data_IF_620694192361
#
_entry.id   IF_620694192361
#
_cell.length_a   1.000
_cell.length_b   1.000
_cell.length_c   1.000
_cell.angle_alpha   90.00
_cell.angle_beta   90.00
_cell.angle_gamma   90.00
#
_symmetry.space_group_name_H-M   'P 1'
#
loop_
_entity.id
_entity.type
_entity.pdbx_description
1 polymer ?
#
# COMPACT_ATOMS: atom_id res chain seq x y z
N UNK A 1 4.14 6.81 21.17
CA UNK A 1 4.59 6.10 20.27
C UNK A 1 4.56 6.91 18.92
N UNK A 2 6.01 6.87 18.40
CA UNK A 2 5.78 7.45 17.31
C UNK A 2 5.10 6.18 16.21
N UNK A 3 4.30 6.82 15.25
CA UNK A 3 3.94 5.89 14.25
C UNK A 3 5.16 5.77 12.94
N UNK A 4 5.54 4.64 12.70
CA UNK A 4 6.04 4.33 11.37
C UNK A 4 5.30 5.44 10.10
N UNK A 5 6.19 5.74 9.52
CA UNK A 5 5.96 5.64 8.13
C UNK A 5 4.86 4.44 7.45
N UNK A 6 5.08 3.13 7.52
CA UNK A 6 4.74 2.23 7.45
C UNK A 6 3.44 2.02 7.64
N UNK A 7 3.04 2.75 9.07
CA UNK A 7 2.06 2.56 9.89
C UNK A 7 0.52 3.60 9.00
N UNK A 8 1.46 4.09 8.87
CA UNK A 8 0.55 6.03 8.87
C UNK A 8 0.12 5.50 6.89
N UNK A 9 1.43 4.63 6.05
CA UNK A 9 0.35 4.18 4.64
C UNK A 9 0.00 3.08 4.80
N UNK A 10 0.14 2.24 5.64
CA UNK A 10 -1.43 1.19 5.73
C UNK A 10 -2.62 1.60 5.75
N UNK A 11 -2.40 2.51 6.76
CA UNK A 11 -3.89 3.31 7.60
C UNK A 11 -4.38 4.26 6.23
N UNK A 12 -3.48 4.78 5.53
CA UNK A 12 -3.78 5.41 4.46
C UNK A 12 -4.70 4.40 3.48
N UNK A 13 -3.77 3.27 3.11
CA UNK A 13 -4.25 2.56 2.24
C UNK A 13 -5.34 1.66 2.47
N UNK A 14 -5.80 1.26 3.49
CA UNK A 14 -6.96 1.01 3.89
C UNK A 14 -8.11 1.70 3.86
N UNK A 15 -8.29 2.96 4.33
CA UNK A 15 -9.23 3.99 4.41
C UNK A 15 -9.29 4.64 3.16
N UNK A 16 -8.69 4.75 1.78
CA UNK A 16 -8.93 4.68 0.31
C UNK A 16 -9.09 3.30 -0.46
N UNK A 17 -8.96 2.05 0.42
CA UNK A 17 -9.37 1.18 -0.70
C UNK A 17 -10.53 0.71 -1.26
N UNK A 18 -11.68 1.39 -1.15
CA UNK A 18 -12.80 1.41 -2.03
C UNK A 18 -12.78 2.28 -3.34
N UNK A 19 -11.74 2.81 -3.83
CA UNK A 19 -11.60 3.17 -4.75
C UNK A 19 -10.03 2.84 -5.40
N UNK A 20 -10.19 2.02 -6.56
CA UNK A 20 -8.98 1.45 -6.81
C UNK A 20 -7.91 2.82 -7.41
N UNK A 21 -8.53 3.62 -8.10
CA UNK A 21 -7.33 4.69 -8.48
C UNK A 21 -7.18 5.34 -7.28
N UNK A 22 -7.91 6.03 -6.63
CA UNK A 22 -7.09 6.62 -5.52
C UNK A 22 -6.47 5.38 -4.58
N UNK A 23 -6.53 4.24 -4.36
CA UNK A 23 -5.50 3.63 -3.65
C UNK A 23 -4.62 2.91 -4.50
N UNK A 24 -3.77 3.16 -6.15
CA UNK A 24 -3.01 3.57 -6.66
C UNK A 24 -2.37 4.48 -6.41
N UNK A 25 -2.96 5.72 -6.87
CA UNK A 25 -2.27 6.89 -6.46
C UNK A 25 -1.36 6.95 -5.01
N UNK A 26 -2.01 6.54 -3.79
CA UNK A 26 -1.53 6.54 -2.79
C UNK A 26 -0.39 5.80 -2.59
N UNK A 27 -0.93 4.02 -2.72
CA UNK A 27 0.57 3.44 -2.95
C UNK A 27 1.78 3.64 -3.86
N UNK A 28 1.76 4.31 -4.90
CA UNK A 28 2.82 4.70 -5.55
C UNK A 28 3.23 6.03 -4.68
N UNK A 29 2.88 6.73 -4.12
CA UNK A 29 3.38 7.88 -3.22
C UNK A 29 4.21 7.39 -2.12
N UNK A 30 3.29 5.98 -1.32
CA UNK A 30 4.13 5.19 -0.51
C UNK A 30 5.36 4.62 -1.07
N UNK A 31 5.56 4.41 -2.19
CA UNK A 31 7.37 3.78 -2.19
C UNK A 31 7.92 4.71 -2.87
N UNK A 32 7.12 6.26 -2.59
CA UNK A 32 8.66 7.45 -2.95
C UNK A 32 9.14 7.86 -1.61
N UNK A 33 8.83 7.58 -0.45
CA UNK A 33 8.84 7.95 1.12
C UNK A 33 9.37 6.78 1.64
N UNK A 34 9.17 5.27 1.56
CA UNK A 34 9.40 4.10 2.84
C UNK A 34 11.10 3.75 2.07
N UNK A 35 11.49 3.67 3.42
CA UNK A 35 12.46 2.74 3.22
C UNK A 35 12.55 1.41 2.64
N UNK A 36 13.52 0.39 1.85
CA UNK A 36 13.59 -0.38 1.34
C UNK A 36 12.91 -1.29 2.02
N UNK A 37 13.36 -1.48 3.59
CA UNK A 37 12.74 -2.69 4.54
C UNK A 37 11.28 -2.35 4.74
N UNK A 38 10.67 -1.23 4.78
CA UNK A 38 9.57 -0.96 4.83
C UNK A 38 8.58 -1.38 3.62
N UNK A 39 9.33 -0.79 2.36
CA UNK A 39 8.63 -1.46 1.36
C UNK A 39 8.41 -2.99 1.07
N UNK A 40 9.20 -3.93 1.47
CA UNK A 40 9.05 -5.57 1.02
C UNK A 40 8.37 -5.61 2.50
N UNK A 41 8.13 -5.00 3.70
CA UNK A 41 7.02 -5.35 4.61
C UNK A 41 5.54 -4.92 4.05
N UNK A 42 5.59 -3.58 3.53
CA UNK A 42 4.35 -2.93 2.93
C UNK A 42 3.59 -3.72 1.46
N UNK A 43 5.04 -4.42 0.93
CA UNK A 43 4.46 -5.65 -0.32
C UNK A 43 3.77 -6.83 0.68
N UNK A 44 4.63 -7.31 1.40
CA UNK A 44 3.58 -8.71 2.04
C UNK A 44 2.21 -8.31 2.68
N UNK A 45 2.28 -7.39 3.22
CA UNK A 45 1.04 -7.04 3.70
C UNK A 45 -0.03 -7.29 2.77
N UNK A 46 0.33 -6.41 1.56
CA UNK A 46 -0.75 -6.06 0.56
C UNK A 46 -1.08 -6.94 -0.75
N UNK A 47 -0.15 -8.23 -0.49
CA UNK A 47 -0.61 -9.23 -0.74
C UNK A 47 -1.65 -9.78 -0.05
N UNK A 48 -1.89 -9.88 1.21
CA UNK A 48 -2.62 -10.48 2.15
C UNK A 48 -3.19 -9.68 2.00
N UNK A 49 -3.88 -8.49 2.11
CA UNK A 49 -4.76 -7.58 1.97
C UNK A 49 -6.18 -7.34 1.26
N UNK A 50 -5.17 -7.97 -0.62
CA UNK A 50 -5.95 -8.01 -1.13
C UNK A 50 -6.32 -9.52 -1.95
N UNK A 51 -6.04 -10.07 -1.08
CA UNK A 51 -6.81 -11.71 -0.93
C UNK A 51 -8.40 -11.28 -1.31
N UNK A 52 -8.71 -10.48 -0.08
CA UNK A 52 -10.16 -9.86 -0.45
C UNK A 52 -10.64 -9.21 -0.97
N UNK A 53 -9.65 -8.36 -1.54
CA UNK A 53 -9.84 -7.03 -2.64
C UNK A 53 -9.46 -7.41 -3.86
N UNK A 54 -9.69 -7.91 -5.02
CA UNK A 54 -8.62 -8.77 -6.33
C UNK A 54 -8.68 -7.69 -6.99
N UNK A 55 -9.29 -6.57 -6.95
CA UNK A 55 -9.31 -5.21 -7.74
C UNK A 55 -8.24 -4.48 -7.87
N UNK A 56 -7.68 -4.64 -6.27
CA UNK A 56 -6.80 -3.91 -5.87
C UNK A 56 -5.30 -4.99 -6.37
N UNK A 57 -5.11 -5.54 -6.62
CA UNK A 57 -3.78 -6.24 -7.01
C UNK A 57 -3.63 -5.60 -8.67
N UNK A 58 -3.98 -5.16 -9.51
CA UNK A 58 -3.76 -4.58 -10.57
C UNK A 58 -2.68 -3.12 -9.73
N UNK A 59 -2.69 -2.57 -8.48
CA UNK A 59 -2.01 -1.42 -8.20
C UNK A 59 -0.49 -2.27 -7.62
N UNK A 60 -0.39 -3.29 -7.22
CA UNK A 60 0.98 -4.07 -7.10
C UNK A 60 1.82 -4.12 -8.21
N UNK A 61 0.75 -4.33 -9.15
CA UNK A 61 1.91 -4.77 -10.30
C UNK A 61 2.22 -3.85 -11.56
N UNK A 62 1.25 -2.78 -10.99
CA UNK A 62 1.55 -1.18 -11.42
C UNK A 62 2.70 0.11 -10.82
N UNK A 63 3.78 -0.76 -10.14
CA UNK A 63 4.54 0.07 -9.42
C UNK A 63 6.29 -0.44 -9.80
N UNK A 64 6.52 -0.95 -10.61
CA UNK A 64 7.73 -1.51 -11.41
C UNK A 64 8.49 -0.45 -11.58
#
# INVERSE_FOLDING_TARGET
MSKSMLDHTKSVLKRVSFDVDLFCKELSKAYKFLLPYELEELTNWLLKFTEEKPELRQCILNVN
#
